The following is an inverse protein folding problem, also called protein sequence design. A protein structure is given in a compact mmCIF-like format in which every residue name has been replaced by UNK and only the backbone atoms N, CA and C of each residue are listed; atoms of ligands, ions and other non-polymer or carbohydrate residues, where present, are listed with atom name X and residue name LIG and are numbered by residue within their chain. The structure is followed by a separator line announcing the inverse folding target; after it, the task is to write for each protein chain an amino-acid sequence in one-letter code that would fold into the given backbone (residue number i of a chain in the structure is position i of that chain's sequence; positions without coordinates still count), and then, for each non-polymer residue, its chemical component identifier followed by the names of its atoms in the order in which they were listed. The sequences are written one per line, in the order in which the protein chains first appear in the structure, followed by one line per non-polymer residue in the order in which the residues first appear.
data_IF_809011817015
#
_entry.id   IF_809011817015
#
_cell.length_a   1.000
_cell.length_b   1.000
_cell.length_c   1.000
_cell.angle_alpha   90.00
_cell.angle_beta   90.00
_cell.angle_gamma   90.00
#
_symmetry.space_group_name_H-M   'P 1'
#
loop_
_entity.id
_entity.type
_entity.pdbx_description
1 polymer ?
#
# COMPACT_ATOMS: atom_id res chain seq x y z
N UNK A 1 5.60 -3.22 -8.82
CA UNK A 1 5.73 -4.41 -7.67
C UNK A 1 7.03 -4.60 -7.03
N UNK A 2 7.30 -5.16 -5.84
CA UNK A 2 8.92 -4.60 -5.05
C UNK A 2 9.65 -5.78 -5.39
N UNK A 3 9.35 -6.60 -5.91
CA UNK A 3 10.81 -8.04 -6.85
C UNK A 3 11.03 -7.11 -7.64
N UNK A 4 10.35 -6.48 -8.69
CA UNK A 4 11.28 -5.34 -9.50
C UNK A 4 12.40 -4.34 -9.37
N UNK A 5 11.89 -3.76 -8.35
CA UNK A 5 12.57 -2.27 -7.88
C UNK A 5 13.92 -2.26 -7.88
N UNK A 6 14.92 -3.54 -7.01
CA UNK A 6 16.46 -3.68 -7.39
C UNK A 6 16.76 -4.17 -8.85
N UNK A 7 15.98 -4.31 -9.46
CA UNK A 7 16.58 -4.45 -10.89
C UNK A 7 16.35 -3.47 -12.10
N UNK A 8 15.18 -2.75 -11.87
CA UNK A 8 15.06 -1.71 -12.31
C UNK A 8 15.86 -0.48 -11.63
N UNK A 9 15.77 -0.47 -10.45
CA UNK A 9 16.71 0.66 -10.21
C UNK A 9 18.19 0.51 -10.97
N UNK A 10 18.94 -0.81 -10.37
CA UNK A 10 19.98 -1.23 -10.76
C UNK A 10 20.28 -0.74 -12.88
N UNK A 11 19.54 -1.09 -13.65
CA UNK A 11 19.84 -0.82 -15.26
C UNK A 11 18.76 0.99 -15.04
N UNK A 12 18.81 1.49 -14.33
CA UNK A 12 18.52 2.66 -14.20
C UNK A 12 19.93 3.40 -14.13
N UNK A 13 20.43 3.24 -12.97
CA UNK A 13 21.77 3.81 -12.49
C UNK A 13 22.72 3.19 -13.70
N UNK A 14 22.94 2.26 -14.20
CA UNK A 14 23.69 1.66 -15.21
C UNK A 14 23.28 2.34 -16.68
N UNK A 15 22.54 2.71 -16.82
CA UNK A 15 22.01 3.79 -17.95
C UNK A 15 22.10 5.40 -17.46
N UNK A 16 23.05 5.60 -16.31
CA UNK A 16 23.01 7.18 -16.03
C UNK A 16 22.16 7.84 -15.68
N UNK A 17 21.02 7.41 -15.24
CA UNK A 17 19.87 8.02 -14.43
C UNK A 17 20.06 8.51 -12.74
N UNK A 18 20.08 9.39 -12.44
CA UNK A 18 21.11 9.92 -11.12
C UNK A 18 19.43 11.00 -10.66
N UNK A 19 19.17 12.08 -11.12
CA UNK A 19 18.56 12.98 -10.75
C UNK A 19 16.99 12.74 -10.12
N UNK A 20 16.89 11.91 -9.01
CA UNK A 20 15.85 11.48 -8.71
C UNK A 20 16.44 11.51 -6.96
N UNK A 21 15.50 11.82 -6.23
CA UNK A 21 15.39 12.00 -5.09
C UNK A 21 14.79 10.49 -4.32
N UNK A 22 13.55 9.96 -4.35
CA UNK A 22 13.04 9.56 -4.08
C UNK A 22 12.47 8.09 -4.77
N UNK A 23 12.68 7.30 -4.18
CA UNK A 23 12.25 5.95 -4.91
C UNK A 23 10.77 5.22 -4.35
N UNK A 24 10.06 5.41 -5.38
CA UNK A 24 8.42 4.83 -5.05
C UNK A 24 8.37 3.29 -5.09
N UNK A 25 7.33 2.51 -4.42
CA UNK A 25 7.26 1.14 -4.93
C UNK A 25 5.36 0.95 -4.54
N UNK A 26 5.04 0.09 -5.86
CA UNK A 26 3.58 0.33 -5.61
C UNK A 26 3.55 -1.32 -4.75
N UNK A 27 2.97 -1.72 -3.79
CA UNK A 27 2.69 -2.65 -3.03
C UNK A 27 1.12 -3.07 -3.04
N UNK A 28 1.10 -4.48 -3.76
CA UNK A 28 -0.20 -4.51 -3.13
C UNK A 28 -0.48 -6.88 -3.14
N UNK A 29 -0.68 -6.79 -2.29
CA UNK A 29 -0.58 -8.27 -1.86
C UNK A 29 -1.52 -9.26 -3.52
N UNK A 30 -2.39 -8.40 -3.96
CA UNK A 30 -2.59 -9.35 -5.31
C UNK A 30 -1.64 -9.62 -6.10
N UNK A 31 -0.78 -8.75 -6.35
CA UNK A 31 0.39 -8.56 -7.27
C UNK A 31 1.63 -8.44 -6.80
N UNK A 32 2.08 -8.64 -5.95
CA UNK A 32 3.52 -9.20 -5.68
C UNK A 32 3.12 -10.41 -4.50
N UNK A 33 4.49 -11.14 -5.34
CA UNK A 33 5.05 -12.91 -4.63
C UNK A 33 5.60 -12.30 -3.30
N UNK A 34 6.14 -11.36 -3.00
CA UNK A 34 6.60 -11.26 -1.74
C UNK A 34 5.59 -10.74 -0.33
N UNK A 35 6.47 -11.23 0.82
CA UNK A 35 5.33 -10.80 1.67
C UNK A 35 6.21 -9.84 2.19
N UNK A 36 5.58 -9.16 3.23
CA UNK A 36 6.03 -7.82 4.18
C UNK A 36 7.23 -8.03 4.80
N UNK A 37 8.05 -8.98 4.80
CA UNK A 37 9.26 -8.70 5.67
C UNK A 37 10.38 -9.06 4.29
N UNK A 38 9.89 -9.71 3.13
CA UNK A 38 10.53 -9.41 1.66
C UNK A 38 10.76 -7.83 1.41
N UNK A 39 9.68 -7.09 1.50
CA UNK A 39 9.30 -5.58 1.37
C UNK A 39 10.57 -4.82 1.98
N UNK A 40 10.42 -4.86 3.23
CA UNK A 40 11.23 -4.42 4.35
C UNK A 40 12.66 -4.97 3.94
N UNK A 41 12.97 -5.89 3.39
CA UNK A 41 14.10 -6.25 3.42
C UNK A 41 14.48 -5.76 1.96
N UNK A 42 13.71 -5.16 0.52
CA UNK A 42 13.95 -4.59 -0.16
C UNK A 42 13.97 -3.42 0.18
N UNK A 43 13.18 -2.42 0.67
CA UNK A 43 13.09 -1.06 1.10
C UNK A 43 15.15 -0.83 1.73
N UNK A 44 15.25 -1.66 2.36
CA UNK A 44 16.78 -1.55 3.46
C UNK A 44 17.64 -1.14 2.25
N UNK A 45 17.71 -2.35 1.35
CA UNK A 45 19.09 -2.78 0.15
C UNK A 45 18.87 -1.79 -0.34
N UNK A 46 17.32 -0.98 -0.71
CA UNK A 46 17.40 -0.50 -2.11
C UNK A 46 18.16 0.96 -1.31
N UNK A 47 17.63 1.61 -0.24
CA UNK A 47 18.34 2.59 0.52
C UNK A 47 20.12 2.37 0.68
N UNK A 48 20.19 1.21 0.92
CA UNK A 48 21.89 0.94 0.82
C UNK A 48 22.25 1.15 -0.06
N UNK A 49 22.01 1.01 -1.36
CA UNK A 49 22.39 0.70 -2.56
C UNK A 49 22.54 2.25 -3.08
N UNK A 50 21.30 2.49 -3.22
CA UNK A 50 21.00 3.78 -4.15
C UNK A 50 21.36 5.23 -2.75
N UNK A 51 21.48 5.04 -2.09
CA UNK A 51 21.70 6.50 -1.02
C UNK A 51 20.09 6.94 -1.31
N UNK A 52 19.11 6.67 -1.43
CA UNK A 52 17.74 7.40 -1.93
C UNK A 52 16.40 6.89 -0.55
N UNK A 53 15.70 8.19 -0.27
CA UNK A 53 14.86 7.66 0.31
C UNK A 53 13.62 6.80 -0.15
N UNK A 54 12.86 5.77 0.47
CA UNK A 54 12.24 4.76 -0.44
C UNK A 54 10.81 5.26 0.46
N UNK A 55 9.49 5.29 -0.23
CA UNK A 55 8.77 5.09 0.14
C UNK A 55 7.46 4.26 -0.32
N UNK A 56 6.66 3.48 0.36
CA UNK A 56 5.57 2.36 -0.56
C UNK A 56 4.51 3.80 -0.94
N UNK A 57 4.48 4.16 -2.15
CA UNK A 57 3.54 5.41 -3.32
C UNK A 57 1.91 4.79 -3.42
N UNK A 58 1.99 3.68 -3.40
CA UNK A 58 0.47 3.33 -3.54
C UNK A 58 1.02 1.64 -2.53
N UNK A 59 -0.48 1.67 -2.28
CA UNK A 59 -1.03 0.23 -1.93
C UNK A 59 -2.46 0.61 -0.95
N UNK A 60 -3.71 -0.54 -0.86
CA UNK A 60 -4.30 -0.48 -0.60
C UNK A 60 -4.99 -2.30 0.09
N UNK A 61 -6.04 -2.36 0.53
CA UNK A 61 -6.00 -3.47 1.63
C UNK A 61 -7.61 -3.42 1.59
N UNK A 62 -8.59 -4.56 1.08
CA UNK A 62 -9.70 -4.75 1.78
C UNK A 62 -10.57 -4.77 2.73
N UNK A 63 -11.29 -4.38 3.05
CA UNK A 63 -12.31 -3.99 4.30
C UNK A 63 -13.30 -5.03 3.90
N UNK A 64 -13.64 -5.36 3.04
CA UNK A 64 -15.22 -6.32 2.71
C UNK A 64 -14.85 -7.83 1.42
N UNK A 65 -15.23 -8.74 1.01
CA UNK A 65 -15.07 -8.92 -0.44
C UNK A 65 -16.88 -8.87 -0.72
N UNK A 66 -17.35 -8.33 -0.20
CA UNK A 66 -18.82 -8.18 -0.81
C UNK A 66 -18.50 -6.81 -1.80
N UNK A 67 -19.40 -7.39 -2.80
CA UNK A 67 -19.90 -6.31 -4.06
C UNK A 67 -20.83 -4.94 -3.52
N UNK A 68 -20.99 -4.01 -3.69
CA UNK A 68 -21.80 -2.65 -3.42
C UNK A 68 -22.28 -2.41 -4.58
N UNK A 69 -22.06 -2.53 -5.75
CA UNK A 69 -22.61 -2.47 -7.02
C UNK A 69 -21.96 -3.61 -8.12
N UNK A 70 -22.11 -2.99 -9.83
CA UNK A 70 -21.94 -4.34 -10.85
C UNK A 70 -20.64 -4.29 -11.16
N UNK A 71 -19.89 -3.56 -10.96
CA UNK A 71 -18.66 -3.44 -10.94
C UNK A 71 -17.39 -4.35 -9.80
N UNK A 72 -17.15 -5.57 -10.82
CA UNK A 72 -16.63 -6.55 -10.04
C UNK A 72 -15.13 -6.01 -8.92
N UNK A 73 -15.09 -6.28 -7.62
CA UNK A 73 -13.85 -5.52 -7.06
C UNK A 73 -12.27 -6.45 -7.44
N UNK A 74 -11.87 -5.47 -8.11
CA UNK A 74 -10.13 -5.38 -8.19
C UNK A 74 -9.31 -6.13 -7.05
N UNK A 75 -9.98 -6.18 -5.72
CA UNK A 75 -9.02 -6.74 -4.83
C UNK A 75 -9.95 -7.97 -3.78
N UNK A 76 -9.50 -9.34 -4.35
CA UNK A 76 -11.14 -10.51 -4.00
C UNK A 76 -10.24 -10.88 -2.93
N UNK A 77 -10.54 -12.46 -3.20
CA UNK A 77 -10.07 -13.06 -1.74
C UNK A 77 -8.42 -13.79 -1.98
N UNK A 78 -8.23 -13.34 -3.84
CA UNK A 78 -6.95 -13.48 -4.27
C UNK A 78 -5.88 -12.67 -3.78
N UNK A 79 -6.64 -10.82 -2.69
CA UNK A 79 -5.44 -10.40 -2.29
C UNK A 79 -5.37 -10.37 -1.04
N UNK A 80 -5.80 -11.47 -0.55
CA UNK A 80 -5.80 -11.29 0.95
C UNK A 80 -4.37 -11.96 1.71
N UNK A 81 -4.15 -11.74 2.90
CA UNK A 81 -2.93 -12.48 3.52
C UNK A 81 -3.20 -12.64 4.91
N UNK A 82 -3.12 -14.29 5.11
CA UNK A 82 -3.90 -15.01 5.65
C UNK A 82 -4.12 -14.42 7.35
N UNK A 83 -2.88 -13.38 7.97
CA UNK A 83 -2.95 -12.38 9.18
C UNK A 83 -3.94 -11.61 8.87
N UNK A 84 -4.73 -11.06 8.13
CA UNK A 84 -5.19 -10.06 7.81
C UNK A 84 -6.83 -10.04 7.07
N UNK A 85 -7.67 -10.65 7.45
CA UNK A 85 -8.98 -10.99 7.16
C UNK A 85 -9.69 -10.03 6.46
N UNK A 86 -10.22 -9.90 5.18
CA UNK A 86 -11.12 -8.88 4.86
C UNK A 86 -12.38 -8.11 5.54
N UNK A 87 -11.79 -7.58 6.38
CA UNK A 87 -12.79 -6.90 7.39
C UNK A 87 -11.89 -5.22 7.96
N UNK A 88 -13.07 -4.30 8.87
CA UNK A 88 -12.63 -3.12 8.92
C UNK A 88 -11.49 -3.09 9.99
N UNK A 89 -11.16 -4.04 10.59
CA UNK A 89 -9.87 -4.46 11.49
C UNK A 89 -9.16 -5.05 10.77
N UNK A 90 -8.98 -5.67 10.06
CA UNK A 90 -8.25 -6.58 9.03
C UNK A 90 -7.33 -5.39 7.80
N UNK A 91 -8.45 -4.69 7.61
CA UNK A 91 -7.69 -3.84 6.77
C UNK A 91 -7.04 -2.38 7.72
N UNK A 92 -7.09 -1.85 8.58
CA UNK A 92 -6.72 -1.04 9.48
C UNK A 92 -5.17 -1.64 9.82
N UNK A 93 -5.24 -3.20 10.42
CA UNK A 93 -4.06 -3.34 11.05
C UNK A 93 -2.96 -4.13 10.07
N UNK A 94 -3.68 -4.17 8.76
CA UNK A 94 -2.87 -4.43 7.61
C UNK A 94 -1.38 -3.26 7.63
N UNK A 95 -2.46 -1.78 7.17
CA UNK A 95 -2.01 -0.34 6.82
C UNK A 95 -0.88 -0.17 8.26
N UNK A 96 -1.38 -0.11 9.39
CA UNK A 96 -0.50 -0.15 10.99
C UNK A 96 1.22 -1.04 10.78
N UNK A 97 0.79 -2.38 10.15
CA UNK A 97 1.65 -3.51 9.66
C UNK A 97 2.50 -3.02 8.91
N UNK A 98 1.96 -2.57 7.85
CA UNK A 98 2.79 -2.41 6.50
C UNK A 98 3.44 -0.93 6.70
N UNK A 99 2.88 -0.14 7.54
CA UNK A 99 3.78 1.04 7.76
C UNK A 99 5.11 0.74 8.70
N UNK A 100 4.59 0.47 9.87
CA UNK A 100 6.06 0.34 10.88
C UNK A 100 7.14 -0.72 10.15
N UNK A 101 6.73 -1.89 9.12
CA UNK A 101 7.57 -2.55 8.69
C UNK A 101 8.72 -1.93 7.42
N UNK A 102 7.83 -1.25 6.96
CA UNK A 102 8.48 0.03 5.65
C UNK A 102 9.29 1.00 6.34
N UNK A 103 9.25 1.66 7.75
CA UNK A 103 9.44 2.21 8.39
C UNK A 103 10.72 1.63 9.32
N UNK A 104 10.54 0.36 9.60
CA UNK A 104 11.70 -0.08 9.76
C UNK A 104 12.67 -0.71 9.03
N UNK A 105 12.24 -0.95 7.74
CA UNK A 105 13.42 -1.06 6.54
C UNK A 105 13.97 0.07 6.35
N UNK A 106 13.80 1.29 6.78
CA UNK A 106 14.50 2.68 6.27
C UNK A 106 13.61 3.29 5.58
N UNK A 107 12.67 3.07 5.43
CA UNK A 107 11.54 3.77 4.20
C UNK A 107 11.09 4.86 5.43
N UNK A 108 10.27 6.13 4.48
CA UNK A 108 9.76 7.26 4.91
C UNK A 108 8.52 7.53 5.27
N UNK A 109 7.84 6.25 4.87
CA UNK A 109 6.06 6.17 4.76
C UNK A 109 5.52 5.39 4.04
N UNK A 110 4.23 5.51 3.93
CA UNK A 110 3.52 4.55 3.06
C UNK A 110 1.93 5.85 2.54
N UNK A 111 1.34 6.00 1.18
CA UNK A 111 0.67 6.67 0.65
C UNK A 111 -0.47 4.81 0.33
N UNK A 112 -1.91 5.55 1.10
CA UNK A 112 -2.83 4.83 0.86
C UNK A 112 -3.68 5.05 -1.26
N UNK A 113 -4.07 4.10 -1.78
CA UNK A 113 -4.56 4.17 -3.25
C UNK A 113 -6.18 4.54 -2.65
N UNK A 114 -6.52 5.60 -3.53
CA UNK A 114 -8.24 5.63 -3.64
C UNK A 114 -9.10 5.44 -2.48
N UNK A 115 -8.84 6.11 -1.73
CA UNK A 115 -9.30 5.78 0.04
C UNK A 115 -10.51 6.35 0.39
N UNK A 116 -11.35 6.76 -1.21
CA UNK A 116 -13.28 7.87 -0.84
C UNK A 116 -13.79 7.17 -2.06
N UNK A 117 -13.20 6.20 -3.03
CA UNK A 117 -13.65 5.52 -4.50
C UNK A 117 -15.00 4.92 -4.07
N UNK A 118 -15.60 5.51 -3.09
CA UNK A 118 -16.79 4.42 -3.25
C UNK A 118 -17.87 3.99 -4.20
N UNK A 119 -18.62 3.07 -3.68
CA UNK A 119 -19.40 2.65 -5.38
C UNK A 119 -20.82 3.90 -4.96
N UNK A 120 -20.59 4.54 -6.72
CA UNK A 120 -21.51 5.60 -6.89
C UNK A 120 -22.61 5.53 -8.34
N UNK A 121 -23.60 5.94 -8.16
CA UNK A 121 -24.55 5.79 -9.55
C UNK A 121 -23.99 6.28 -10.88
N UNK A 122 -23.00 6.90 -10.76
CA UNK A 122 -22.24 7.58 -12.06
C UNK A 122 -21.42 6.35 -12.86
N UNK A 123 -21.55 6.79 -14.22
CA UNK A 123 -20.70 5.91 -15.42
C UNK A 123 -19.48 6.49 -15.68
N UNK A 124 -18.17 5.92 -15.63
CA UNK A 124 -17.21 6.08 -16.29
C UNK A 124 -16.89 5.64 -17.69
N UNK A 125 -15.88 5.86 -17.97
CA UNK A 125 -15.21 5.23 -19.56
C UNK A 125 -14.95 3.58 -18.82
N UNK A 126 -14.51 3.50 -17.84
CA UNK A 126 -14.18 2.08 -17.41
C UNK A 126 -15.66 0.92 -16.65
N UNK A 127 -17.31 1.74 -16.90
CA UNK A 127 -18.32 1.82 -16.92
C UNK A 127 -18.91 1.91 -15.45
N UNK A 128 -20.09 1.19 -14.86
CA UNK A 128 -20.71 1.89 -13.85
C UNK A 128 -20.09 1.52 -12.27
N UNK A 129 -20.27 2.29 -11.61
CA UNK A 129 -19.82 1.70 -9.89
C UNK A 129 -18.41 1.83 -10.19
N UNK A 130 -17.65 1.38 -8.64
CA UNK A 130 -16.17 1.33 -8.49
C UNK A 130 -15.29 0.06 -8.14
N UNK A 131 -14.51 -0.52 -8.93
CA UNK A 131 -13.62 -1.68 -8.74
C UNK A 131 -13.02 -1.52 -7.39
N UNK A 132 -12.82 -0.64 -6.58
CA UNK A 132 -12.06 -0.57 -5.57
C UNK A 132 -12.91 0.03 -4.64
N UNK A 133 -14.34 -0.53 -4.77
CA UNK A 133 -15.27 0.11 -3.35
C UNK A 133 -15.31 -0.61 -2.28
N UNK A 134 -14.54 -1.72 -1.88
CA UNK A 134 -14.20 -2.33 -0.96
C UNK A 134 -13.05 -2.51 -0.26
N UNK A 135 -12.13 -1.45 -0.86
CA UNK A 135 -10.88 -1.10 -0.05
C UNK A 135 -10.51 0.71 -0.04
N UNK A 136 -12.29 1.09 -0.28
CA UNK A 136 -12.31 2.35 0.59
C UNK A 136 -12.07 2.68 2.17
N UNK A 137 -11.89 3.61 2.50
CA UNK A 137 -12.37 4.62 4.20
C UNK A 137 -13.35 4.64 4.75
N UNK A 138 -14.61 4.18 3.65
CA UNK A 138 -16.07 4.58 4.59
C UNK A 138 -16.61 3.22 3.96
N UNK A 139 -17.59 2.85 5.27
CA UNK A 139 -18.71 2.06 5.23
C UNK A 139 -19.98 2.86 4.90
N UNK A 140 -19.11 2.91 3.08
CA UNK A 140 -20.57 3.83 2.77
C UNK A 140 -22.25 3.59 2.53
N UNK A 141 -22.27 2.40 2.45
CA UNK A 141 -24.10 1.91 2.54
C UNK A 141 -24.72 2.67 4.40
N UNK A 142 -23.53 2.50 5.12
CA UNK A 142 -23.68 3.00 6.60
C UNK A 142 -23.28 4.37 6.70
N UNK A 143 -22.81 5.56 5.68
CA UNK A 143 -22.19 6.17 5.89
C UNK A 143 -21.10 6.71 7.21
N UNK A 144 -20.13 5.57 7.49
CA UNK A 144 -19.62 5.75 8.50
C UNK A 144 -17.97 5.69 8.26
N UNK A 145 -17.42 6.53 8.98
CA UNK A 145 -15.69 5.90 8.58
C UNK A 145 -15.21 4.42 9.16
N UNK A 146 -14.01 4.00 8.81
CA UNK A 146 -13.80 2.65 9.24
C UNK A 146 -12.80 3.17 9.71
N UNK A 147 -12.70 2.16 10.82
CA UNK A 147 -11.26 2.04 11.93
C UNK A 147 -10.21 2.15 11.16
N UNK A 148 -9.94 2.24 9.91
CA UNK A 148 -8.68 2.32 9.12
C UNK A 148 -8.00 4.11 9.11
N UNK A 149 -8.86 4.70 9.77
CA UNK A 149 -8.35 5.71 9.97
C UNK A 149 -7.84 6.26 11.22
N UNK A 150 -7.60 5.19 12.12
CA UNK A 150 -6.92 5.07 13.28
C UNK A 150 -5.11 5.09 12.97
N UNK A 151 -5.11 4.40 11.82
CA UNK A 151 -3.91 4.28 11.24
C UNK A 151 -3.17 6.15 10.49
N UNK A 152 -3.52 6.80 10.45
CA UNK A 152 -3.02 7.92 10.81
C UNK A 152 -2.45 8.78 11.91
N UNK A 153 -3.27 7.98 12.99
CA UNK A 153 -3.16 8.56 14.33
C UNK A 153 -1.99 7.33 14.83
N UNK A 154 -1.66 6.48 14.69
CA UNK A 154 -1.04 4.99 14.99
C UNK A 154 0.45 5.88 15.77
N UNK A 155 1.28 5.63 16.82
CA UNK A 155 2.41 5.74 17.16
C UNK A 155 3.34 4.99 16.78
N UNK A 156 3.85 5.33 15.38
CA UNK A 156 4.76 4.50 14.89
C UNK A 156 6.21 4.83 15.75
N UNK A 157 6.94 3.72 15.79
CA UNK A 157 8.47 3.29 16.29
C UNK A 157 9.36 3.68 15.19
N UNK A 158 10.23 4.64 15.19
CA UNK A 158 11.13 4.97 14.53
C UNK A 158 12.81 4.25 14.88
N UNK A 159 13.43 4.25 13.86
CA UNK A 159 14.46 3.21 13.89
C UNK A 159 15.24 4.28 14.49
N UNK A 160 16.85 3.92 15.17
CA UNK A 160 17.60 5.30 15.26
C UNK A 160 18.39 5.83 14.38
N UNK A 161 18.20 4.87 13.31
CA UNK A 161 18.93 5.42 12.15
C UNK A 161 18.56 6.22 11.15
N UNK A 162 17.45 6.82 11.43
CA UNK A 162 16.80 7.99 10.74
C UNK A 162 16.85 9.35 11.42
N UNK A 163 17.48 9.33 12.54
CA UNK A 163 17.67 10.90 13.52
C UNK A 163 18.98 11.06 13.50
N UNK A 164 19.97 10.60 12.17
CA UNK A 164 21.37 11.01 12.45
C UNK A 164 21.63 11.61 10.82
N UNK A 165 20.37 11.98 9.93
CA UNK A 165 20.61 12.24 8.40
C UNK A 165 20.18 14.52 8.51
#
# INVERSE_FOLDING_TARGET
QPENILPWFDAATKAGVRGYDIIGISNYAKWSKWNLAQLKATIAEAKRRYGKDVIVVETAYPFTLRNADSMGNLLGGDSLIPAYPATPEGQRRYMVDLTQLTLDGGGIGVVYWEPYWVSTRCSTPFGKGSGWENATWFDYPRHEALPVFEWLHHKYRRSAAVERG
#
